data_IF_216130521986
#
_entry.id   IF_216130521986
#
_cell.length_a   1.000
_cell.length_b   1.000
_cell.length_c   1.000
_cell.angle_alpha   90.00
_cell.angle_beta   90.00
_cell.angle_gamma   90.00
#
_symmetry.space_group_name_H-M   'P 1'
#
loop_
_entity.id
_entity.type
_entity.pdbx_description
1 polymer ?
#
# COMPACT_ATOMS: atom_id res chain seq x y z
N UNK A 1 -21.43 15.96 -7.75
CA UNK A 1 -20.32 17.39 -7.35
C UNK A 1 -20.86 18.30 -6.46
N UNK A 2 -20.34 18.49 -5.27
CA UNK A 2 -20.47 19.61 -4.19
C UNK A 2 -18.94 19.32 -3.53
N UNK A 3 -17.76 19.80 -4.21
CA UNK A 3 -16.40 20.27 -3.79
C UNK A 3 -16.34 21.30 -2.58
N UNK A 4 -16.72 20.52 -1.17
CA UNK A 4 -16.33 21.22 0.06
C UNK A 4 -14.59 21.10 0.03
N UNK A 5 -13.90 22.25 -0.49
CA UNK A 5 -12.68 22.93 -0.01
C UNK A 5 -12.16 22.63 1.12
N UNK A 6 -11.73 21.72 1.76
CA UNK A 6 -10.99 22.41 3.22
C UNK A 6 -9.77 23.09 2.85
N UNK A 7 -10.07 23.79 4.20
CA UNK A 7 -8.78 25.15 3.98
C UNK A 7 -7.71 24.93 5.34
N UNK A 8 -7.11 23.81 4.93
CA UNK A 8 -6.05 23.25 5.61
C UNK A 8 -4.30 24.29 5.53
N UNK A 9 -3.98 24.42 3.73
CA UNK A 9 -2.56 24.62 3.53
C UNK A 9 -2.75 25.80 3.58
N UNK A 10 -4.04 27.04 3.37
CA UNK A 10 -4.05 28.61 3.27
C UNK A 10 -3.86 28.54 5.53
N UNK A 11 -4.46 28.03 6.16
CA UNK A 11 -3.66 28.03 7.40
C UNK A 11 -2.66 27.41 8.26
N UNK A 12 -2.24 26.69 7.73
CA UNK A 12 -0.95 26.71 7.69
C UNK A 12 0.52 27.81 7.35
N UNK A 13 0.43 27.96 6.07
CA UNK A 13 1.11 28.94 5.54
C UNK A 13 0.91 30.37 6.30
N UNK A 14 -0.54 30.99 6.86
CA UNK A 14 -0.54 31.77 7.32
C UNK A 14 0.21 31.87 8.55
N UNK A 15 -0.15 30.65 9.66
CA UNK A 15 1.07 30.65 11.20
C UNK A 15 2.42 30.67 10.98
N UNK A 16 2.59 29.90 9.76
CA UNK A 16 4.38 30.13 9.72
C UNK A 16 4.55 31.25 9.27
N UNK A 17 3.79 32.36 8.41
CA UNK A 17 4.23 33.64 8.03
C UNK A 17 4.13 34.51 9.24
N UNK A 18 2.89 34.34 9.68
CA UNK A 18 2.65 35.35 11.91
C UNK A 18 4.09 34.97 12.29
N UNK A 19 4.28 33.73 12.43
CA UNK A 19 5.75 33.45 13.51
C UNK A 19 7.29 33.96 13.20
N UNK A 20 7.30 33.55 11.88
CA UNK A 20 8.59 34.46 10.66
C UNK A 20 8.32 36.15 11.03
N UNK A 21 7.08 36.43 11.27
CA UNK A 21 7.00 37.85 11.52
C UNK A 21 7.18 38.31 13.33
N UNK A 22 6.54 37.34 14.12
CA UNK A 22 7.06 37.43 15.39
C UNK A 22 8.39 36.86 15.56
N UNK A 23 9.14 36.16 14.99
CA UNK A 23 10.68 35.89 15.20
C UNK A 23 11.28 37.16 14.44
N UNK A 24 10.98 37.76 13.61
CA UNK A 24 11.57 39.21 12.84
C UNK A 24 11.54 39.97 13.17
N UNK A 25 10.22 40.66 14.31
CA UNK A 25 9.86 41.45 15.43
C UNK A 25 10.68 41.29 16.56
N UNK A 26 11.20 40.01 17.55
CA UNK A 26 11.89 39.62 18.55
C UNK A 26 13.09 40.07 18.22
N UNK A 27 13.80 39.17 17.08
CA UNK A 27 15.03 39.73 16.49
C UNK A 27 15.12 41.34 16.25
N UNK A 28 14.34 42.05 15.81
CA UNK A 28 14.19 43.77 15.52
C UNK A 28 14.40 44.26 17.05
N UNK A 29 13.39 43.50 17.92
CA UNK A 29 13.38 44.48 19.42
C UNK A 29 14.63 43.70 20.13
N UNK A 30 15.18 42.52 20.21
CA UNK A 30 16.77 42.56 20.65
C UNK A 30 17.89 43.08 19.62
N UNK A 31 17.78 43.24 18.64
CA UNK A 31 18.80 44.56 17.98
C UNK A 31 18.47 45.67 18.25
N UNK A 32 17.27 46.44 18.43
CA UNK A 32 16.78 47.36 18.80
C UNK A 32 17.49 47.84 20.70
N UNK A 33 17.67 46.85 20.94
CA UNK A 33 18.32 47.39 22.52
C UNK A 33 19.82 47.33 21.81
N UNK A 34 20.18 48.54 21.77
CA UNK A 34 21.50 49.43 22.29
C UNK A 34 21.76 49.87 20.90
N UNK A 35 21.52 51.40 21.06
CA UNK A 35 22.22 52.61 21.08
C UNK A 35 21.36 53.51 22.06
N UNK A 36 21.44 53.42 23.00
CA UNK A 36 21.03 54.88 24.09
C UNK A 36 22.54 55.04 24.50
N UNK A 37 23.40 55.82 23.99
CA UNK A 37 24.46 56.59 24.51
C UNK A 37 24.42 57.21 25.88
N UNK A 38 24.42 56.48 26.62
CA UNK A 38 25.06 57.12 28.06
C UNK A 38 26.17 56.20 28.86
N UNK A 39 27.49 56.90 28.69
CA UNK A 39 28.64 56.90 29.26
C UNK A 39 29.03 55.05 29.79
N UNK A 40 30.34 54.80 29.43
CA UNK A 40 31.04 53.83 29.36
C UNK A 40 31.86 53.49 30.26
N UNK A 41 31.50 54.02 31.49
CA UNK A 41 32.59 53.53 32.32
C UNK A 41 31.88 53.01 33.84
N UNK A 42 30.74 52.42 34.25
CA UNK A 42 30.72 51.83 34.70
C UNK A 42 31.75 50.09 35.41
N UNK A 43 32.11 50.03 36.24
CA UNK A 43 33.17 48.72 36.76
C UNK A 43 32.28 47.75 36.38
N UNK A 44 30.83 47.63 36.88
CA UNK A 44 29.81 46.98 36.77
C UNK A 44 29.62 45.78 35.09
N UNK A 45 29.29 47.10 34.48
CA UNK A 45 28.86 47.13 32.77
C UNK A 45 29.93 45.99 31.82
N UNK A 46 31.27 46.89 32.54
CA UNK A 46 32.62 46.16 32.11
C UNK A 46 33.13 44.70 32.55
N UNK A 47 32.58 44.32 33.75
CA UNK A 47 32.36 43.03 34.29
C UNK A 47 31.68 42.31 33.71
N UNK A 48 30.14 42.65 33.50
CA UNK A 48 29.29 41.80 32.71
C UNK A 48 29.67 41.50 31.54
N UNK A 49 29.89 42.55 30.31
CA UNK A 49 30.97 42.21 29.18
C UNK A 49 31.34 40.71 29.43
N UNK A 50 32.64 41.59 29.99
CA UNK A 50 34.04 40.61 29.92
C UNK A 50 33.62 39.26 30.23
N UNK A 51 32.79 39.03 31.53
CA UNK A 51 31.89 37.72 31.99
C UNK A 51 31.49 37.16 30.89
N UNK A 52 30.60 37.61 30.45
CA UNK A 52 29.82 37.07 29.38
C UNK A 52 30.55 36.43 28.13
N UNK A 53 31.74 37.67 28.09
CA UNK A 53 32.43 37.32 26.68
C UNK A 53 33.45 35.76 26.96
N UNK A 54 33.77 35.63 27.82
CA UNK A 54 34.40 34.32 28.79
C UNK A 54 33.67 33.36 28.48
N UNK A 55 31.93 33.58 28.84
CA UNK A 55 31.35 32.02 29.56
C UNK A 55 30.80 31.84 27.92
N UNK A 56 30.75 33.06 26.67
CA UNK A 56 29.92 32.77 25.20
C UNK A 56 31.22 31.74 24.58
N UNK A 57 32.34 32.33 24.60
CA UNK A 57 33.37 31.61 24.10
C UNK A 57 33.92 30.19 24.38
N UNK A 58 33.53 30.07 25.87
CA UNK A 58 33.81 28.93 26.07
C UNK A 58 32.88 27.59 25.75
N UNK A 59 31.19 28.20 25.77
CA UNK A 59 30.16 27.48 25.54
C UNK A 59 30.41 27.05 23.64
N UNK A 60 30.85 27.82 22.81
CA UNK A 60 31.27 27.84 22.05
C UNK A 60 32.28 26.25 21.48
N UNK A 61 33.48 26.75 22.28
CA UNK A 61 34.80 25.47 22.37
C UNK A 61 34.22 24.16 23.00
N UNK A 62 32.61 24.38 23.40
CA UNK A 62 32.52 22.86 24.52
C UNK A 62 31.53 22.25 23.16
N UNK A 63 31.03 23.46 22.11
CA UNK A 63 30.41 22.06 21.16
C UNK A 63 30.93 21.84 20.16
N UNK A 64 31.99 22.57 19.72
CA UNK A 64 33.48 21.92 18.81
C UNK A 64 33.94 20.60 19.49
N UNK A 65 34.09 20.65 20.86
CA UNK A 65 34.36 19.53 21.36
C UNK A 65 33.53 18.48 21.30
N UNK A 66 32.15 18.54 21.61
CA UNK A 66 31.31 17.46 21.57
C UNK A 66 31.49 16.87 20.13
N UNK A 67 31.61 17.57 18.97
CA UNK A 67 31.74 17.44 17.62
C UNK A 67 32.68 16.94 17.32
N UNK A 68 33.71 17.24 17.60
CA UNK A 68 35.60 16.94 17.38
C UNK A 68 35.20 15.37 18.16
N UNK A 69 34.66 15.13 19.32
CA UNK A 69 34.53 13.20 19.66
C UNK A 69 34.14 12.53 18.74
N UNK A 70 32.90 12.84 17.80
CA UNK A 70 32.40 12.10 16.67
C UNK A 70 32.79 12.09 15.79
N UNK A 71 34.30 12.68 15.39
CA UNK A 71 34.75 12.80 14.28
C UNK A 71 36.21 11.48 14.64
N UNK A 72 36.72 10.80 13.59
CA UNK A 72 38.05 9.92 14.09
C UNK A 72 39.40 10.44 14.56
N UNK A 73 39.86 9.77 14.95
CA UNK A 73 41.22 9.41 15.90
C UNK A 73 41.98 10.88 15.18
N UNK A 74 42.29 11.76 14.29
CA UNK A 74 43.05 12.96 14.00
C UNK A 74 42.49 14.04 14.52
N UNK A 75 41.10 14.19 15.32
CA UNK A 75 40.60 15.42 15.93
C UNK A 75 40.84 15.20 17.20
N UNK A 76 41.63 14.16 17.81
CA UNK A 76 42.09 14.15 19.41
C UNK A 76 42.64 15.53 19.78
N UNK A 77 43.48 15.89 18.94
CA UNK A 77 44.56 17.07 19.23
C UNK A 77 43.52 18.10 19.46
N UNK A 78 43.07 18.63 18.44
CA UNK A 78 42.24 19.65 18.54
C UNK A 78 41.04 19.74 19.35
N UNK A 79 40.19 18.43 20.17
CA UNK A 79 39.01 18.46 21.04
C UNK A 79 40.01 18.52 22.41
N UNK A 80 41.43 18.30 22.24
CA UNK A 80 42.24 18.76 23.59
C UNK A 80 42.61 20.13 23.43
N UNK A 81 42.70 20.65 22.73
CA UNK A 81 42.96 22.26 22.62
C UNK A 81 41.78 22.97 23.10
N UNK A 82 40.57 22.57 22.58
CA UNK A 82 39.11 23.07 22.61
C UNK A 82 38.85 23.05 24.32
N UNK A 83 38.91 21.90 24.78
CA UNK A 83 38.64 21.12 26.46
C UNK A 83 39.28 22.27 26.98
N UNK A 84 40.39 22.32 26.90
CA UNK A 84 41.78 22.49 27.87
C UNK A 84 41.26 24.80 27.60
N UNK A 85 40.91 25.35 26.30
CA UNK A 85 40.49 26.70 26.56
C UNK A 85 39.44 26.93 26.94
N UNK A 86 38.58 25.70 26.56
CA UNK A 86 37.14 26.24 27.23
C UNK A 86 37.05 26.19 29.00
N UNK A 87 37.69 25.16 29.45
CA UNK A 87 37.82 24.85 31.13
C UNK A 87 38.47 26.27 31.71
N UNK A 88 39.74 26.66 31.02
CA UNK A 88 39.85 28.00 31.13
C UNK A 88 39.29 29.05 30.71
N UNK A 89 38.60 29.45 30.27
CA UNK A 89 37.80 30.59 29.65
C UNK A 89 36.50 30.14 31.38
N UNK A 90 36.11 29.33 31.45
CA UNK A 90 35.09 29.28 32.30
C UNK A 90 35.67 28.96 33.24
N UNK A 91 36.77 29.07 34.07
CA UNK A 91 37.20 29.35 35.52
C UNK A 91 37.67 30.80 36.02
N UNK A 92 38.36 31.12 33.94
CA UNK A 92 38.21 32.96 34.17
C UNK A 92 37.04 33.46 34.59
N UNK A 93 35.75 33.06 33.96
CA UNK A 93 34.74 33.91 34.06
C UNK A 93 34.07 33.91 35.38
N UNK A 94 34.31 32.51 36.41
CA UNK A 94 33.83 32.06 37.66
C UNK A 94 34.96 33.14 39.22
N UNK A 95 36.11 33.13 38.83
CA UNK A 95 36.86 34.54 39.40
C UNK A 95 36.62 36.28 38.73
N UNK A 96 35.87 36.51 37.80
CA UNK A 96 35.64 37.70 37.46
C UNK A 96 34.51 38.38 38.49
N UNK A 97 35.16 39.42 39.12
CA UNK A 97 34.41 39.84 40.09
C UNK A 97 34.69 41.70 40.02
N UNK A 98 33.90 42.36 40.65
CA UNK A 98 33.94 44.07 40.56
C UNK A 98 35.17 44.38 40.75
N UNK A 99 36.10 43.48 41.70
CA UNK A 99 37.50 43.90 42.35
C UNK A 99 38.43 43.42 41.45
N UNK A 100 38.05 42.22 40.53
CA UNK A 100 39.08 41.32 39.64
C UNK A 100 39.13 42.20 38.39
N UNK A 101 38.01 42.40 37.74
CA UNK A 101 37.91 43.06 36.48
C UNK A 101 39.25 43.47 36.24
N UNK A 102 39.72 44.60 36.35
CA UNK A 102 40.97 45.36 36.07
C UNK A 102 41.83 44.59 36.08
N UNK A 103 41.91 44.10 36.98
CA UNK A 103 43.41 42.55 36.42
C UNK A 103 43.25 42.02 35.47
N UNK A 104 41.94 41.09 35.21
CA UNK A 104 41.72 40.24 34.36
C UNK A 104 41.42 40.27 33.48
N UNK A 105 41.16 41.38 33.20
CA UNK A 105 40.50 41.71 31.93
C UNK A 105 41.17 41.27 30.76
N UNK A 106 42.69 41.58 30.74
CA UNK A 106 43.50 41.63 30.22
C UNK A 106 43.85 40.12 29.03
N UNK A 107 44.00 39.45 30.83
CA UNK A 107 44.12 37.80 30.39
C UNK A 107 42.50 36.99 29.82
N UNK A 108 41.76 37.54 30.04
CA UNK A 108 40.44 36.97 29.21
C UNK A 108 40.41 37.58 27.65
N UNK A 109 40.50 39.13 27.51
CA UNK A 109 40.71 38.90 26.26
C UNK A 109 41.83 38.44 25.72
N UNK A 110 42.65 38.37 26.10
CA UNK A 110 43.76 36.75 25.46
C UNK A 110 43.58 35.79 24.88
N UNK A 111 42.58 34.76 26.62
CA UNK A 111 42.04 33.86 26.35
C UNK A 111 40.80 33.52 25.63
N UNK A 112 40.07 34.55 25.05
CA UNK A 112 38.93 34.88 24.26
C UNK A 112 39.37 34.83 22.20
N UNK A 113 40.77 35.22 22.47
CA UNK A 113 41.52 35.50 21.42
C UNK A 113 42.08 33.94 20.71
N UNK A 114 42.23 33.53 21.73
CA UNK A 114 42.74 31.86 21.60
C UNK A 114 41.48 31.31 21.03
N UNK A 115 40.06 31.53 21.58
CA UNK A 115 39.07 31.01 21.45
C UNK A 115 38.72 30.92 20.20
N UNK A 116 38.56 32.31 19.55
CA UNK A 116 38.25 32.40 18.26
C UNK A 116 38.95 32.01 16.84
N UNK A 117 40.38 31.78 17.43
CA UNK A 117 41.22 31.56 16.27
C UNK A 117 41.38 29.63 16.26
N UNK A 118 40.95 29.33 17.58
CA UNK A 118 40.59 27.98 17.29
C UNK A 118 39.02 27.41 16.93
N UNK A 119 38.01 28.04 17.14
CA UNK A 119 37.03 28.36 16.58
C UNK A 119 37.03 28.27 15.25
N UNK A 120 37.52 29.57 14.49
CA UNK A 120 37.99 30.08 13.08
C UNK A 120 38.58 28.64 12.27
N UNK A 121 39.08 27.92 12.95
CA UNK A 121 40.25 27.18 12.38
C UNK A 121 39.44 25.62 12.11
N UNK A 122 38.16 25.30 13.14
CA UNK A 122 37.59 24.22 12.81
C UNK A 122 36.10 24.33 12.28
N UNK A 123 35.57 25.94 12.01
CA UNK A 123 34.44 26.33 11.70
C UNK A 123 33.88 25.65 10.09
N UNK A 124 34.68 25.25 8.88
CA UNK A 124 34.25 25.14 7.90
C UNK A 124 34.54 23.42 8.22
N UNK A 125 34.76 22.54 8.61
CA UNK A 125 35.06 21.35 9.04
C UNK A 125 33.40 20.74 9.67
N UNK A 126 33.09 21.80 10.48
CA UNK A 126 32.16 21.48 11.67
C UNK A 126 30.68 21.89 10.65
N UNK A 127 30.57 22.94 9.97
CA UNK A 127 29.87 23.23 9.07
C UNK A 127 29.55 22.33 7.91
N UNK A 128 30.60 22.00 7.68
CA UNK A 128 30.79 20.86 6.30
C UNK A 128 29.82 19.76 6.83
N UNK A 129 30.00 18.93 8.04
CA UNK A 129 29.85 17.89 8.28
C UNK A 129 28.17 17.89 9.60
N UNK A 130 28.25 19.17 9.43
CA UNK A 130 26.84 19.75 9.95
C UNK A 130 26.01 19.54 8.79
N UNK A 131 26.01 20.40 7.78
CA UNK A 131 25.27 19.77 6.58
C UNK A 131 25.11 18.48 6.05
N UNK A 132 26.09 17.49 5.98
CA UNK A 132 26.37 16.14 5.78
C UNK A 132 25.32 15.32 6.29
N UNK A 133 25.44 15.68 8.01
CA UNK A 133 24.48 14.99 9.17
C UNK A 133 23.10 15.35 8.07
N UNK A 134 22.64 17.00 8.04
CA UNK A 134 21.22 17.50 7.88
C UNK A 134 20.95 16.68 6.94
N UNK A 135 21.86 16.61 5.65
CA UNK A 135 21.40 16.31 4.24
C UNK A 135 21.20 14.17 5.00
N UNK A 136 21.75 13.81 5.39
CA UNK A 136 22.00 12.12 5.46
C UNK A 136 20.28 12.26 5.86
N UNK A 137 19.57 12.99 7.15
CA UNK A 137 18.37 13.08 7.47
C UNK A 137 17.47 13.56 6.78
N UNK A 138 17.50 14.58 5.76
CA UNK A 138 16.56 14.31 5.03
C UNK A 138 16.51 13.57 4.02
N UNK A 139 17.50 13.10 3.42
CA UNK A 139 17.20 11.89 2.30
C UNK A 139 17.19 10.49 3.52
N UNK A 140 16.83 10.12 4.53
CA UNK A 140 16.04 9.60 4.95
C UNK A 140 14.62 9.82 5.35
N UNK A 141 14.25 10.95 5.69
CA UNK A 141 12.77 11.25 5.52
C UNK A 141 12.42 11.71 4.74
N UNK A 142 12.62 12.10 3.63
CA UNK A 142 12.44 11.98 1.87
C UNK A 142 12.01 10.36 1.60
N UNK A 143 13.42 9.44 1.66
CA UNK A 143 13.16 7.91 1.28
C UNK A 143 11.79 7.12 2.03
N UNK A 144 11.64 7.57 3.47
CA UNK A 144 10.13 7.08 4.15
C UNK A 144 9.31 7.66 3.52
N UNK A 145 8.90 8.79 3.23
CA UNK A 145 7.72 9.62 2.34
C UNK A 145 7.52 8.57 1.52
N UNK A 146 8.92 8.72 0.07
CA UNK A 146 8.64 8.01 -0.76
C UNK A 146 8.63 6.65 -0.53
N UNK A 147 8.62 6.07 0.41
CA UNK A 147 8.12 4.56 0.29
C UNK A 147 6.48 4.50 0.88
N UNK A 148 6.27 5.52 1.72
CA UNK A 148 4.53 5.72 1.95
C UNK A 148 3.97 5.97 0.72
N UNK A 149 4.47 7.34 0.06
CA UNK A 149 4.39 6.89 -1.80
C UNK A 149 4.23 6.53 -2.87
N UNK A 150 4.78 5.55 -2.27
CA UNK A 150 4.75 4.08 -3.43
C UNK A 150 3.50 3.15 -2.77
N UNK A 151 3.49 3.16 -1.74
CA UNK A 151 2.51 2.12 -1.13
C UNK A 151 1.13 2.73 -1.23
N UNK A 152 0.69 3.80 -0.97
CA UNK A 152 -0.39 4.61 -1.14
C UNK A 152 -0.91 4.82 -2.81
N UNK A 153 0.45 4.66 -3.52
CA UNK A 153 0.25 4.48 -5.17
C UNK A 153 -0.18 3.60 -5.50
N UNK A 154 0.25 2.15 -5.03
CA UNK A 154 -0.22 1.04 -4.92
C UNK A 154 -1.43 0.72 -4.97
N UNK A 155 -2.10 1.14 -3.69
CA UNK A 155 -3.19 0.66 -3.05
C UNK A 155 -4.31 1.06 -4.14
N UNK A 156 -3.92 3.27 -4.63
CA UNK A 156 -4.97 3.38 -5.00
C UNK A 156 -5.15 2.99 -6.66
N UNK A 157 -3.98 2.46 -7.22
CA UNK A 157 -4.14 1.75 -8.49
C UNK A 157 -4.50 0.64 -8.31
N UNK A 158 -4.64 -0.07 -7.59
CA UNK A 158 -5.49 -1.00 -7.00
C UNK A 158 -7.47 -1.15 -7.24
N UNK A 159 -7.36 -0.04 -6.13
CA UNK A 159 -8.84 0.92 -6.02
C UNK A 159 -9.33 1.00 -7.50
N UNK A 160 -8.65 1.69 -8.02
CA UNK A 160 -9.54 2.39 -9.40
C UNK A 160 -9.27 1.06 -10.77
N UNK A 161 -8.27 -0.16 -10.34
CA UNK A 161 -8.34 -1.13 -11.14
C UNK A 161 -9.28 -1.60 -10.94
N UNK A 162 -10.35 -2.20 -9.59
CA UNK A 162 -11.03 -3.15 -9.24
C UNK A 162 -12.44 -2.30 -9.21
N UNK A 163 -12.62 -1.15 -8.62
CA UNK A 163 -13.97 -0.72 -8.29
C UNK A 163 -14.81 -0.30 -9.58
N UNK A 164 -15.98 -0.77 -9.21
CA UNK A 164 -16.93 -0.38 -9.93
C UNK A 164 -17.10 1.49 -10.45
N UNK A 165 -17.08 1.60 -11.60
CA UNK A 165 -17.68 3.12 -11.99
C UNK A 165 -18.68 3.03 -11.56
N UNK A 166 -18.47 4.44 -11.28
CA UNK A 166 -20.27 5.62 -9.93
C UNK A 166 -21.25 5.20 -11.23
N UNK A 167 -21.59 5.36 -11.94
CA UNK A 167 -22.48 4.88 -12.97
C UNK A 167 -23.02 3.41 -13.37
N UNK A 168 -22.21 2.95 -13.06
CA UNK A 168 -22.58 1.48 -12.75
C UNK A 168 -22.76 0.55 -11.32
N UNK A 169 -22.15 1.39 -10.45
CA UNK A 169 -22.69 1.71 -8.87
C UNK A 169 -24.27 2.22 -9.28
N UNK A 170 -24.35 3.01 -9.49
CA UNK A 170 -25.48 4.07 -9.33
C UNK A 170 -26.68 2.82 -9.85
N UNK A 171 -26.85 2.35 -11.09
CA UNK A 171 -27.39 1.43 -11.58
C UNK A 171 -27.93 0.26 -10.97
N UNK A 172 -26.97 -0.51 -10.41
CA UNK A 172 -26.67 -1.39 -9.18
C UNK A 172 -27.72 -0.77 -8.13
N UNK A 173 -27.56 0.26 -7.70
CA UNK A 173 -28.70 0.92 -6.22
C UNK A 173 -30.18 1.15 -7.17
N UNK A 174 -30.29 1.41 -8.08
CA UNK A 174 -31.61 1.84 -8.90
C UNK A 174 -32.15 0.80 -8.98
N UNK A 175 -31.57 -0.62 -9.42
CA UNK A 175 -32.16 -1.77 -9.21
C UNK A 175 -32.96 -1.71 -8.11
N UNK A 176 -31.92 -2.00 -7.19
CA UNK A 176 -31.95 -2.29 -5.48
C UNK A 176 -33.62 -1.19 -5.10
N UNK A 177 -33.56 -0.21 -5.48
CA UNK A 177 -34.41 0.90 -5.06
C UNK A 177 -35.77 0.38 -5.54
N UNK A 178 -35.89 -0.47 -6.33
CA UNK A 178 -36.91 -1.19 -7.37
C UNK A 178 -37.56 -2.24 -6.48
N UNK A 179 -36.38 -3.31 -6.34
CA UNK A 179 -37.09 -4.39 -5.48
C UNK A 179 -37.70 -3.47 -4.31
N UNK A 180 -37.11 -2.86 -3.78
CA UNK A 180 -37.52 -2.66 -2.46
C UNK A 180 -38.87 -1.82 -2.79
N UNK A 181 -39.54 -0.68 -4.12
CA UNK A 181 -40.91 -0.68 -4.22
C UNK A 181 -41.75 -1.59 -4.41
N UNK A 182 -41.11 -2.66 -4.98
CA UNK A 182 -42.21 -4.15 -5.53
C UNK A 182 -41.98 -4.91 -4.61
N UNK A 183 -41.20 -5.02 -3.43
CA UNK A 183 -41.04 -6.12 -2.50
C UNK A 183 -42.36 -5.90 -1.27
N UNK A 184 -42.85 -4.74 -1.73
CA UNK A 184 -44.46 -3.92 -1.29
C UNK A 184 -45.39 -4.94 -1.96
N UNK A 185 -45.50 -5.05 -2.55
CA UNK A 185 -46.54 -5.51 -3.39
C UNK A 185 -46.39 -7.64 -3.22
N UNK A 186 -44.75 -7.90 -3.30
CA UNK A 186 -45.05 -9.71 -3.39
C UNK A 186 -44.32 -10.47 -2.39
N UNK A 187 -45.55 -10.91 -1.46
CA UNK A 187 -45.50 -11.78 -0.43
C UNK A 187 -44.31 -12.91 -0.59
N UNK A 188 -43.72 -13.25 -0.21
CA UNK A 188 -42.04 -13.90 -0.44
C UNK A 188 -42.47 -15.38 0.44
N UNK A 189 -42.35 -16.54 -0.82
CA UNK A 189 -42.76 -17.97 0.24
C UNK A 189 -42.12 -18.21 1.02
N UNK A 190 -41.53 -18.36 2.33
CA UNK A 190 -40.36 -18.95 3.09
C UNK A 190 -40.16 -20.02 2.72
N UNK A 191 -40.53 -20.98 1.68
CA UNK A 191 -40.07 -21.95 1.20
C UNK A 191 -38.95 -22.36 1.15
N UNK A 192 -37.66 -23.09 1.00
CA UNK A 192 -36.15 -23.81 0.66
C UNK A 192 -36.77 -24.46 -0.51
N UNK A 193 -36.49 -23.65 -1.67
CA UNK A 193 -37.00 -24.47 -3.30
C UNK A 193 -35.31 -25.25 -3.46
N UNK A 194 -35.33 -26.42 -3.25
CA UNK A 194 -34.47 -26.89 -3.15
C UNK A 194 -33.60 -26.68 -5.05
N UNK A 195 -32.51 -26.18 -5.39
CA UNK A 195 -31.91 -25.77 -6.31
C UNK A 195 -32.10 -26.62 -7.51
N UNK A 196 -32.70 -26.14 -8.63
CA UNK A 196 -32.94 -26.91 -9.62
C UNK A 196 -32.10 -27.99 -10.09
N UNK A 197 -32.33 -29.10 -10.51
CA UNK A 197 -31.14 -30.40 -10.63
C UNK A 197 -30.44 -30.08 -11.55
N UNK A 198 -30.39 -28.84 -13.20
CA UNK A 198 -30.12 -28.55 -13.86
C UNK A 198 -28.59 -27.66 -13.42
N UNK A 199 -28.45 -26.95 -12.08
CA UNK A 199 -27.51 -26.71 -11.93
C UNK A 199 -26.62 -26.93 -11.18
N UNK A 200 -26.75 -28.25 -10.85
CA UNK A 200 -25.99 -29.54 -10.35
C UNK A 200 -25.33 -31.24 -11.46
N UNK A 201 -26.16 -30.76 -12.80
CA UNK A 201 -26.06 -31.90 -13.55
C UNK A 201 -24.34 -31.70 -13.98
N UNK A 202 -23.97 -32.81 -14.09
CA UNK A 202 -22.23 -32.39 -14.39
C UNK A 202 -22.49 -33.07 -16.26
N UNK A 203 -23.49 -33.35 -17.02
CA UNK A 203 -23.78 -33.82 -17.88
C UNK A 203 -23.92 -32.58 -19.12
N UNK A 204 -24.09 -31.30 -18.30
CA UNK A 204 -24.17 -29.66 -18.53
C UNK A 204 -23.26 -29.30 -18.84
N UNK A 205 -23.32 -28.07 -19.49
CA UNK A 205 -21.92 -27.06 -19.14
C UNK A 205 -21.91 -26.02 -18.75
N UNK A 206 -21.62 -25.84 -17.23
CA UNK A 206 -21.06 -25.40 -16.33
C UNK A 206 -19.68 -23.60 -15.90
N UNK A 207 -20.46 -22.81 -16.44
CA UNK A 207 -19.36 -21.32 -16.43
C UNK A 207 -19.39 -20.99 -14.91
N UNK A 208 -18.23 -20.35 -14.59
CA UNK A 208 -18.01 -19.82 -13.07
C UNK A 208 -18.08 -18.55 -13.97
N UNK A 209 -18.50 -17.61 -13.14
CA UNK A 209 -18.06 -16.13 -13.66
C UNK A 209 -18.26 -15.23 -12.31
N UNK A 210 -17.13 -14.41 -11.34
CA UNK A 210 -17.13 -13.40 -10.36
C UNK A 210 -16.93 -12.71 -10.38
N UNK A 211 -18.01 -11.84 -10.56
CA UNK A 211 -17.82 -10.06 -10.39
C UNK A 211 -19.28 -8.95 -9.60
N UNK A 212 -18.76 -8.02 -9.81
CA UNK A 212 -19.72 -7.00 -9.04
C UNK A 212 -20.55 -6.42 -10.49
N UNK A 213 -20.00 -6.61 -11.23
CA UNK A 213 -20.50 -5.66 -12.35
C UNK A 213 -21.53 -6.32 -13.59
N UNK A 214 -22.54 -6.19 -13.29
CA UNK A 214 -23.89 -6.36 -13.89
C UNK A 214 -24.22 -6.51 -15.24
N UNK A 215 -23.71 -5.40 -15.48
CA UNK A 215 -23.49 -5.48 -17.14
C UNK A 215 -22.61 -6.05 -18.19
N UNK A 216 -21.51 -6.35 -17.28
CA UNK A 216 -20.50 -7.18 -17.72
C UNK A 216 -21.14 -8.35 -17.52
N UNK A 217 -21.18 -9.13 -16.57
CA UNK A 217 -21.59 -10.21 -16.80
C UNK A 217 -22.32 -10.57 -17.60
N UNK A 218 -23.78 -9.59 -17.26
CA UNK A 218 -25.13 -10.25 -18.58
C UNK A 218 -24.66 -10.22 -20.00
N UNK A 219 -23.31 -9.15 -20.32
CA UNK A 219 -22.71 -9.17 -21.63
C UNK A 219 -21.84 -10.69 -22.04
N UNK A 220 -21.87 -11.25 -21.31
CA UNK A 220 -21.17 -12.50 -21.11
C UNK A 220 -22.12 -13.57 -21.29
N UNK A 221 -22.87 -13.44 -20.53
CA UNK A 221 -24.06 -14.56 -20.21
C UNK A 221 -24.75 -14.64 -21.59
N UNK A 222 -25.24 -13.42 -21.64
CA UNK A 222 -26.26 -13.09 -23.67
C UNK A 222 -25.25 -13.24 -24.53
N UNK A 223 -24.12 -13.17 -24.54
CA UNK A 223 -23.26 -13.49 -26.07
C UNK A 223 -22.98 -15.05 -25.95
N UNK A 224 -22.55 -15.61 -24.72
CA UNK A 224 -22.62 -17.11 -24.96
C UNK A 224 -23.89 -17.67 -25.00
N UNK A 225 -24.79 -17.92 -24.40
CA UNK A 225 -26.03 -18.30 -24.74
C UNK A 225 -26.93 -17.75 -26.15
N UNK A 226 -26.31 -16.90 -27.08
CA UNK A 226 -26.48 -16.28 -28.37
C UNK A 226 -25.34 -17.35 -28.72
N UNK A 227 -24.41 -17.63 -28.79
CA UNK A 227 -23.44 -18.39 -30.14
C UNK A 227 -23.54 -19.85 -29.47
N UNK A 228 -24.57 -20.11 -28.50
CA UNK A 228 -24.74 -21.65 -28.48
C UNK A 228 -25.90 -22.37 -29.11
N UNK A 229 -25.27 -23.85 -29.93
CA UNK A 229 -25.94 -24.49 -30.59
C UNK A 229 -27.04 -24.60 -29.86
N UNK A 230 -27.23 -25.29 -28.69
CA UNK A 230 -27.80 -25.44 -27.46
C UNK A 230 -28.34 -24.69 -26.07
N UNK A 231 -28.50 -24.02 -26.27
CA UNK A 231 -28.55 -22.98 -25.10
C UNK A 231 -29.33 -23.61 -23.81
N UNK A 232 -30.12 -23.83 -23.66
CA UNK A 232 -30.73 -25.18 -22.74
C UNK A 232 -29.77 -25.80 -21.88
N UNK A 233 -28.51 -26.48 -22.46
CA UNK A 233 -27.68 -27.26 -22.31
C UNK A 233 -26.48 -26.16 -21.12
N UNK A 234 -26.37 -25.06 -21.18
CA UNK A 234 -25.33 -24.17 -20.68
C UNK A 234 -25.70 -23.22 -19.60
N UNK A 235 -24.96 -23.49 -18.29
CA UNK A 235 -25.79 -22.98 -16.66
C UNK A 235 -24.27 -22.33 -16.36
N UNK A 236 -24.80 -21.15 -15.92
CA UNK A 236 -23.77 -20.06 -15.80
C UNK A 236 -24.29 -19.93 -13.91
N UNK A 237 -23.06 -20.07 -13.32
CA UNK A 237 -22.76 -19.63 -11.68
C UNK A 237 -22.26 -18.14 -11.97
N UNK A 238 -23.01 -16.94 -11.19
CA UNK A 238 -22.31 -15.65 -11.17
C UNK A 238 -22.38 -15.70 -9.71
N UNK A 239 -21.50 -15.49 -9.34
CA UNK A 239 -21.06 -14.74 -7.53
C UNK A 239 -20.34 -14.04 -7.48
N UNK A 240 -21.35 -12.62 -6.81
CA UNK A 240 -20.60 -11.45 -6.33
C UNK A 240 -20.95 -11.56 -5.13
N UNK A 241 -20.62 -9.78 -4.90
CA UNK A 241 -20.51 -9.43 -3.32
C UNK A 241 -22.05 -9.49 -2.98
N UNK A 242 -22.53 -9.73 -1.76
CA UNK A 242 -23.32 -9.63 -1.15
C UNK A 242 -24.75 -8.86 -1.46
N UNK A 243 -23.88 -7.45 -1.31
CA UNK A 243 -24.56 -5.80 -1.42
C UNK A 243 -24.88 -6.23 -2.96
N UNK A 244 -24.56 -6.97 -4.35
CA UNK A 244 -25.01 -6.60 -5.26
C UNK A 244 -26.04 -7.49 -5.85
N UNK A 245 -26.32 -8.79 -4.85
CA UNK A 245 -26.91 -10.22 -4.85
C UNK A 245 -28.17 -9.68 -5.76
N UNK A 246 -29.15 -8.66 -4.59
CA UNK A 246 -30.52 -8.14 -5.15
C UNK A 246 -30.50 -7.57 -6.64
N UNK A 247 -29.74 -6.93 -7.06
CA UNK A 247 -29.29 -5.66 -8.16
C UNK A 247 -29.58 -7.21 -9.28
N UNK A 248 -28.57 -8.25 -9.60
CA UNK A 248 -28.36 -8.95 -9.91
C UNK A 248 -29.74 -10.03 -10.26
N UNK A 249 -30.73 -10.24 -9.58
CA UNK A 249 -31.93 -10.96 -9.47
C UNK A 249 -32.85 -10.06 -10.27
N UNK A 250 -32.71 -8.70 -9.48
CA UNK A 250 -34.04 -7.46 -10.64
C UNK A 250 -33.53 -8.06 -11.98
N UNK A 251 -32.53 -7.40 -12.36
CA UNK A 251 -31.66 -7.49 -13.53
C UNK A 251 -31.98 -8.47 -14.43
N UNK A 252 -31.64 -9.88 -13.96
CA UNK A 252 -31.86 -11.42 -14.44
C UNK A 252 -33.45 -11.83 -14.74
N UNK A 253 -34.35 -10.86 -13.78
CA UNK A 253 -36.05 -11.58 -13.75
C UNK A 253 -36.12 -10.14 -14.78
N UNK A 254 -35.88 -9.28 -15.27
CA UNK A 254 -36.38 -8.32 -16.22
C UNK A 254 -35.95 -8.73 -17.81
N UNK A 255 -34.71 -9.28 -17.47
CA UNK A 255 -33.48 -9.64 -18.76
C UNK A 255 -33.12 -10.95 -18.55
N UNK A 256 -34.03 -12.06 -18.51
CA UNK A 256 -33.75 -13.47 -19.13
C UNK A 256 -33.09 -13.88 -19.67
N UNK A 257 -31.85 -15.07 -19.66
CA UNK A 257 -30.87 -15.21 -20.33
C UNK A 257 -32.14 -15.41 -21.81
N UNK A 258 -31.20 -15.04 -22.50
CA UNK A 258 -31.54 -16.07 -24.22
C UNK A 258 -31.99 -17.37 -24.03
N UNK A 259 -32.94 -17.71 -24.49
CA UNK A 259 -32.92 -19.42 -25.38
C UNK A 259 -32.86 -20.50 -24.57
N UNK A 260 -33.03 -19.99 -23.59
CA UNK A 260 -33.53 -21.50 -21.89
C UNK A 260 -32.40 -21.82 -21.50
N UNK A 261 -31.00 -20.63 -21.25
CA UNK A 261 -29.75 -20.73 -20.24
C UNK A 261 -30.02 -20.74 -19.27
N UNK A 262 -29.25 -21.23 -18.45
CA UNK A 262 -29.58 -20.89 -16.65
C UNK A 262 -28.35 -20.56 -16.07
N UNK A 263 -29.31 -19.71 -15.10
CA UNK A 263 -28.32 -19.23 -14.51
C UNK A 263 -28.29 -18.73 -12.63
N UNK A 264 -27.47 -19.29 -12.15
CA UNK A 264 -27.48 -19.21 -10.67
C UNK A 264 -26.65 -18.60 -10.59
N UNK A 265 -27.42 -17.58 -9.30
CA UNK A 265 -26.90 -16.55 -8.06
C UNK A 265 -26.29 -16.71 -7.46
N UNK A 266 -25.61 -16.29 -7.34
CA UNK A 266 -24.84 -16.94 -5.49
C UNK A 266 -23.70 -15.80 -5.27
N UNK A 267 -23.47 -16.16 -3.62
CA UNK A 267 -22.46 -15.18 -2.69
C UNK A 267 -21.15 -15.68 -1.87
N UNK A 268 -20.64 -15.21 -1.25
CA UNK A 268 -19.30 -15.71 -0.25
C UNK A 268 -20.29 -16.44 0.71
N UNK A 269 -21.71 -15.93 0.91
CA UNK A 269 -22.57 -17.03 1.93
C UNK A 269 -22.81 -17.85 1.74
N UNK A 270 -23.23 -18.04 0.33
CA UNK A 270 -23.90 -19.29 0.28
C UNK A 270 -22.87 -20.54 0.36
N UNK A 271 -21.21 -20.23 0.73
CA UNK A 271 -20.23 -21.08 0.69
C UNK A 271 -19.88 -21.51 2.33
N UNK A 272 -20.83 -21.60 3.26
CA UNK A 272 -19.88 -21.66 5.02
C UNK A 272 -19.22 -21.92 5.19
N UNK A 273 -18.65 -22.61 4.58
CA UNK A 273 -17.01 -23.76 4.68
C UNK A 273 -15.73 -22.83 4.24
N UNK A 274 -15.83 -21.68 3.88
CA UNK A 274 -14.82 -20.36 3.02
C UNK A 274 -15.32 -19.59 4.31
N UNK A 275 -14.24 -19.57 5.49
CA UNK A 275 -14.23 -18.32 6.43
C UNK A 275 -13.04 -18.24 7.07
N UNK A 276 -12.65 -17.18 7.71
CA UNK A 276 -11.32 -16.90 8.08
C UNK A 276 -10.64 -18.34 8.87
N UNK A 277 -11.10 -19.43 9.79
CA UNK A 277 -10.87 -20.41 9.61
C UNK A 277 -9.92 -21.45 9.19
N UNK A 278 -10.94 -21.80 7.34
CA UNK A 278 -10.72 -22.58 6.79
C UNK A 278 -9.74 -21.26 5.23
N UNK A 279 -9.87 -20.08 5.28
CA UNK A 279 -9.05 -19.75 4.32
C UNK A 279 -8.11 -18.64 4.93
N UNK A 280 -7.10 -19.00 4.60
CA UNK A 280 -5.84 -17.87 4.75
C UNK A 280 -6.02 -16.19 4.40
N UNK A 281 -7.12 -16.31 3.22
CA UNK A 281 -7.60 -15.24 2.74
C UNK A 281 -8.71 -14.35 3.37
N UNK A 282 -9.44 -15.05 3.95
CA UNK A 282 -10.20 -13.81 4.81
C UNK A 282 -9.64 -13.91 5.44
N UNK A 283 -8.93 -14.51 6.45
CA UNK A 283 -8.39 -14.14 7.83
C UNK A 283 -7.83 -13.00 7.24
N UNK A 284 -6.67 -12.64 6.24
CA UNK A 284 -5.90 -12.32 6.13
C UNK A 284 -6.73 -10.68 5.35
N UNK A 285 -8.17 -11.03 5.12
CA UNK A 285 -8.67 -9.96 4.72
C UNK A 285 -9.82 -8.76 5.99
N UNK A 286 -9.81 -10.07 7.00
CA UNK A 286 -10.38 -9.61 8.41
C UNK A 286 -9.02 -8.71 9.27
N UNK A 287 -7.88 -9.56 8.86
CA UNK A 287 -6.50 -8.73 9.90
C UNK A 287 -6.43 -7.26 9.61
N UNK A 288 -7.21 -7.34 8.41
CA UNK A 288 -7.26 -5.88 7.72
C UNK A 288 -6.32 -5.57 6.29
N UNK A 289 -5.70 -6.58 5.96
CA UNK A 289 -5.28 -6.63 4.97
C UNK A 289 -5.74 -6.36 3.51
N UNK A 290 -6.15 -4.81 3.72
CA UNK A 290 -7.15 -3.76 2.13
C UNK A 290 -7.05 -4.76 0.65
N UNK A 291 -5.52 -4.61 0.68
CA UNK A 291 -5.52 -5.44 -0.74
C UNK A 291 -5.66 -6.82 -1.19
N UNK A 292 -6.20 -7.69 0.23
CA UNK A 292 -6.62 -8.70 -0.05
C UNK A 292 -8.05 -8.78 -0.16
N UNK A 293 -8.71 -7.83 0.82
CA UNK A 293 -10.25 -7.75 1.00
C UNK A 293 -10.90 -7.35 -0.86
N UNK A 294 -10.33 -5.96 -0.83
CA UNK A 294 -10.26 -5.65 -2.51
C UNK A 294 -10.72 -6.73 -3.37
N UNK A 295 -10.03 -7.85 -3.36
CA UNK A 295 -9.56 -8.77 -4.18
C UNK A 295 -10.26 -10.19 -3.86
N UNK A 296 -11.43 -10.36 -2.63
CA UNK A 296 -12.28 -11.51 -1.95
C UNK A 296 -12.92 -12.60 -3.48
N UNK A 297 -13.26 -11.67 -4.00
CA UNK A 297 -13.84 -12.61 -5.33
C UNK A 297 -12.85 -13.15 -5.85
N UNK A 298 -12.04 -12.97 -6.18
CA UNK A 298 -10.80 -12.53 -7.21
C UNK A 298 -10.62 -14.13 -6.49
N UNK A 299 -10.31 -14.46 -5.12
CA UNK A 299 -9.31 -15.79 -4.28
C UNK A 299 -10.78 -16.70 -3.94
N UNK A 300 -11.91 -16.42 -4.42
CA UNK A 300 -13.01 -17.67 -4.80
C UNK A 300 -12.56 -18.45 -5.64
N UNK A 301 -12.29 -18.36 -6.45
CA UNK A 301 -11.73 -19.10 -7.75
C UNK A 301 -10.95 -20.21 -7.24
N UNK A 302 -10.49 -20.28 -6.33
CA UNK A 302 -9.33 -21.21 -5.81
C UNK A 302 -10.36 -22.39 -4.93
N UNK A 303 -11.65 -22.18 -4.74
CA UNK A 303 -12.49 -23.13 -4.08
C UNK A 303 -13.48 -23.55 -4.92
N UNK A 304 -13.56 -23.86 -6.66
CA UNK A 304 -13.88 -24.26 -7.62
C UNK A 304 -14.54 -25.53 -7.15
N UNK A 305 -13.54 -26.49 -6.88
CA UNK A 305 -14.07 -27.73 -6.46
C UNK A 305 -14.87 -27.88 -5.08
N UNK A 306 -14.62 -27.37 -4.40
CA UNK A 306 -15.43 -27.25 -3.13
C UNK A 306 -16.32 -26.94 -3.19
N UNK A 307 -16.86 -25.20 -4.04
CA UNK A 307 -18.42 -25.04 -4.47
C UNK A 307 -19.13 -25.78 -5.20
N UNK A 308 -18.50 -26.62 -6.16
CA UNK A 308 -19.38 -27.04 -7.49
C UNK A 308 -18.57 -28.82 -7.20
N UNK A 309 -19.10 -29.51 -6.25
CA UNK A 309 -18.35 -30.92 -5.78
C UNK A 309 -18.63 -32.08 -6.92
N UNK A 310 -20.05 -31.83 -7.49
CA UNK A 310 -21.05 -32.56 -7.89
C UNK A 310 -19.91 -32.68 -9.35
N UNK A 311 -19.62 -31.42 -9.60
CA UNK A 311 -18.69 -31.24 -11.13
C UNK A 311 -17.67 -32.05 -11.18
N UNK A 312 -17.29 -32.50 -12.47
CA UNK A 312 -15.74 -32.61 -13.13
C UNK A 312 -15.32 -31.63 -13.89
N UNK A 313 -15.48 -30.66 -14.72
CA UNK A 313 -15.02 -29.99 -15.69
C UNK A 313 -16.07 -28.12 -14.91
N UNK A 314 -15.44 -27.28 -15.38
CA UNK A 314 -15.54 -25.85 -15.42
C UNK A 314 -15.15 -25.10 -16.15
N UNK A 315 -15.86 -24.24 -17.20
CA UNK A 315 -14.93 -23.17 -17.20
C UNK A 315 -14.99 -21.52 -16.88
N UNK A 316 -13.81 -21.33 -16.66
CA UNK A 316 -13.93 -19.94 -15.98
C UNK A 316 -13.67 -18.83 -16.81
N UNK A 317 -15.22 -17.64 -16.32
CA UNK A 317 -15.41 -16.56 -17.61
C UNK A 317 -15.21 -15.70 -16.68
N UNK A 318 -14.37 -14.79 -17.21
CA UNK A 318 -14.21 -13.36 -16.79
C UNK A 318 -15.10 -12.01 -17.11
N UNK A 319 -15.44 -11.42 -16.12
CA UNK A 319 -16.64 -10.52 -16.90
C UNK A 319 -16.40 -9.43 -17.86
N UNK A 320 -15.06 -9.54 -18.50
CA UNK A 320 -14.62 -8.95 -19.31
C UNK A 320 -14.84 -9.63 -20.93
N UNK A 321 -15.37 -10.54 -20.68
CA UNK A 321 -15.16 -11.74 -22.13
C UNK A 321 -16.20 -11.54 -22.70
N UNK A 322 -16.53 -11.27 -24.10
CA UNK A 322 -17.64 -11.91 -25.17
C UNK A 322 -17.45 -12.56 -25.91
N UNK A 323 -18.88 -13.49 -26.21
CA UNK A 323 -18.44 -14.61 -27.08
C UNK A 323 -19.03 -14.76 -27.69
N UNK A 324 -18.36 -15.19 -29.15
CA UNK A 324 -18.55 -15.12 -30.40
C UNK A 324 -19.09 -16.28 -31.20
N UNK A 325 -18.48 -17.33 -30.43
CA UNK A 325 -18.90 -19.45 -30.83
C UNK A 325 -19.05 -19.68 -29.70
N UNK A 326 -20.01 -20.91 -29.82
CA UNK A 326 -20.39 -21.79 -29.34
C UNK A 326 -18.98 -22.84 -27.95
N UNK A 327 -18.96 -22.17 -26.94
CA UNK A 327 -18.12 -22.90 -25.83
C UNK A 327 -17.85 -23.82 -25.70
N UNK A 328 -18.98 -25.32 -26.13
CA UNK A 328 -19.02 -26.36 -25.70
C UNK A 328 -17.98 -27.57 -26.19
N UNK A 329 -17.48 -27.14 -27.49
CA UNK A 329 -15.93 -27.45 -27.89
C UNK A 329 -15.12 -27.80 -26.62
N UNK A 330 -15.10 -26.71 -25.64
CA UNK A 330 -13.99 -26.82 -24.29
C UNK A 330 -13.95 -27.68 -23.30
N UNK A 331 -15.57 -28.80 -23.21
CA UNK A 331 -15.27 -29.63 -22.87
C UNK A 331 -14.75 -30.94 -23.18
N UNK A 332 -14.52 -31.20 -24.54
CA UNK A 332 -13.88 -32.07 -25.44
C UNK A 332 -12.11 -32.10 -25.33
N UNK A 333 -11.73 -30.86 -24.88
CA UNK A 333 -10.12 -30.39 -24.90
C UNK A 333 -9.73 -31.76 -23.78
N UNK A 334 -8.65 -31.98 -24.00
CA UNK A 334 -7.58 -32.91 -23.63
C UNK A 334 -6.70 -32.15 -22.76
N UNK A 335 -6.67 -32.15 -21.39
CA UNK A 335 -6.06 -31.40 -20.35
C UNK A 335 -4.55 -31.96 -20.35
N UNK A 336 -4.51 -33.40 -20.79
CA UNK A 336 -3.12 -33.90 -20.90
C UNK A 336 -2.90 -34.44 -18.96
N UNK A 337 -3.85 -34.56 -18.40
CA UNK A 337 -3.92 -34.91 -16.78
C UNK A 337 -3.71 -33.54 -15.81
N UNK A 338 -3.80 -32.54 -16.52
CA UNK A 338 -3.34 -31.37 -15.63
C UNK A 338 -5.00 -30.63 -15.60
N UNK A 339 -4.84 -29.97 -14.64
CA UNK A 339 -6.04 -29.22 -13.87
C UNK A 339 -6.74 -27.85 -14.00
N UNK A 340 -6.01 -27.52 -15.44
CA UNK A 340 -6.02 -26.04 -16.00
C UNK A 340 -5.83 -26.17 -17.42
N UNK A 341 -6.97 -25.71 -18.35
CA UNK A 341 -6.09 -25.53 -19.61
C UNK A 341 -6.52 -24.03 -19.86
N UNK A 342 -5.69 -23.28 -19.77
CA UNK A 342 -5.59 -21.56 -19.96
C UNK A 342 -5.22 -20.70 -21.44
N UNK A 343 -5.29 -19.76 -22.22
CA UNK A 343 -4.78 -19.13 -23.06
C UNK A 343 -3.43 -18.82 -23.29
N UNK A 344 -3.03 -19.01 -24.25
CA UNK A 344 -1.18 -18.77 -24.31
C UNK A 344 -0.94 -17.34 -24.46
N UNK A 345 -0.52 -16.56 -23.41
CA UNK A 345 -0.60 -15.38 -23.71
C UNK A 345 0.87 -14.49 -23.73
N UNK A 346 1.96 -15.13 -24.12
CA UNK A 346 3.34 -14.95 -24.21
C UNK A 346 4.28 -13.92 -25.08
N UNK A 347 2.83 -13.05 -25.83
CA UNK A 347 2.67 -11.89 -26.58
C UNK A 347 3.61 -10.81 -26.34
N UNK A 348 5.12 -10.99 -26.82
CA UNK A 348 5.92 -9.59 -26.25
C UNK A 348 6.76 -10.10 -24.86
N UNK A 349 7.51 -8.79 -24.62
CA UNK A 349 8.29 -8.57 -23.27
C UNK A 349 7.43 -8.89 -21.16
N UNK A 350 5.68 -8.48 -21.94
CA UNK A 350 5.31 -8.50 -20.87
C UNK A 350 4.26 -9.63 -20.61
N UNK A 351 4.51 -10.98 -19.05
CA UNK A 351 3.78 -11.82 -18.74
C UNK A 351 4.57 -12.89 -18.77
N UNK A 352 5.94 -12.55 -18.41
CA UNK A 352 7.21 -13.76 -17.92
C UNK A 352 7.07 -13.83 -16.68
N UNK A 353 7.36 -14.99 -15.85
CA UNK A 353 7.44 -14.42 -14.60
C UNK A 353 8.68 -14.03 -13.84
N UNK A 354 9.85 -13.28 -14.65
CA UNK A 354 10.94 -13.27 -14.32
C UNK A 354 10.32 -11.84 -14.39
N UNK A 355 9.60 -10.82 -14.34
CA UNK A 355 9.12 -10.10 -14.50
C UNK A 355 8.06 -9.33 -13.23
N UNK A 356 7.53 -10.74 -12.42
CA UNK A 356 6.49 -10.35 -11.50
C UNK A 356 6.78 -11.27 -10.19
N UNK A 357 7.83 -12.37 -10.51
CA UNK A 357 8.54 -12.89 -9.13
C UNK A 357 10.20 -12.65 -8.76
N UNK A 358 10.35 -12.41 -7.50
CA UNK A 358 11.43 -12.47 -7.31
C UNK A 358 12.26 -13.92 -7.30
N UNK A 359 13.23 -14.07 -8.31
CA UNK A 359 13.91 -14.90 -8.13
C UNK A 359 15.01 -15.31 -7.59
N UNK A 360 15.36 -14.29 -6.84
CA UNK A 360 16.07 -14.23 -5.47
C UNK A 360 15.85 -15.34 -4.78
N UNK A 361 14.81 -15.25 -4.07
CA UNK A 361 14.34 -16.29 -3.26
C UNK A 361 14.14 -18.14 -3.32
N UNK A 362 14.82 -18.85 -2.92
CA UNK A 362 14.94 -19.98 -3.08
C UNK A 362 13.63 -20.80 -3.33
N UNK A 363 12.55 -20.43 -2.78
CA UNK A 363 11.23 -20.91 -3.05
C UNK A 363 10.57 -20.66 -3.84
N UNK A 364 11.24 -19.80 -4.98
CA UNK A 364 10.55 -19.28 -5.87
C UNK A 364 11.57 -19.76 -7.50
N UNK A 365 12.46 -19.96 -6.85
CA UNK A 365 13.71 -20.58 -7.61
C UNK A 365 13.17 -21.93 -8.18
N UNK A 366 13.18 -22.72 -7.04
CA UNK A 366 13.00 -23.63 -7.14
C UNK A 366 11.53 -24.26 -7.88
N UNK A 367 10.55 -23.65 -7.94
CA UNK A 367 9.21 -23.79 -8.45
C UNK A 367 8.67 -23.53 -9.66
N UNK A 368 9.81 -21.95 -10.20
CA UNK A 368 9.08 -21.85 -11.05
C UNK A 368 10.55 -21.42 -12.00
N UNK A 369 10.18 -20.86 -13.27
CA UNK A 369 11.18 -20.79 -14.50
C UNK A 369 11.08 -19.51 -15.06
N UNK A 370 12.02 -18.40 -15.14
CA UNK A 370 12.13 -16.85 -15.09
C UNK A 370 11.15 -16.81 -16.40
N UNK A 371 11.41 -17.43 -17.23
CA UNK A 371 11.06 -17.15 -18.78
C UNK A 371 9.77 -18.12 -18.76
N UNK A 372 8.98 -18.93 -18.07
CA UNK A 372 7.92 -19.37 -18.41
C UNK A 372 6.95 -18.14 -17.85
N UNK A 373 6.16 -18.14 -19.17
CA UNK A 373 4.85 -17.19 -19.40
C UNK A 373 3.59 -17.44 -18.30
N UNK A 374 3.18 -16.25 -17.98
CA UNK A 374 2.21 -16.46 -16.62
C UNK A 374 1.40 -16.56 -18.09
N UNK A 375 0.17 -17.65 -17.55
CA UNK A 375 -1.24 -17.20 -18.52
C UNK A 375 -2.17 -16.29 -17.68
N UNK A 376 -3.09 -15.67 -18.58
CA UNK A 376 -4.03 -14.82 -17.93
C UNK A 376 -5.11 -15.75 -17.70
N UNK A 377 -6.09 -14.81 -16.59
CA UNK A 377 -7.38 -15.37 -16.53
C UNK A 377 -8.28 -13.93 -17.07
N UNK A 378 -9.34 -14.93 -17.68
CA UNK A 378 -9.91 -14.24 -19.21
C UNK A 378 -11.43 -15.56 -19.63
N UNK A 379 -10.45 -16.63 -20.17
CA UNK A 379 -11.45 -18.15 -20.41
C UNK A 379 -10.34 -19.11 -19.62
N UNK A 380 -10.73 -19.90 -18.88
CA UNK A 380 -9.70 -20.91 -18.19
C UNK A 380 -10.92 -22.23 -18.05
N UNK A 381 -9.91 -23.30 -18.59
CA UNK A 381 -10.79 -24.70 -18.69
C UNK A 381 -10.42 -25.59 -16.88
N UNK A 382 -11.13 -25.93 -16.22
CA UNK A 382 -10.42 -26.11 -14.82
C UNK A 382 -11.08 -28.00 -15.07
N UNK A 383 -10.23 -29.21 -14.79
CA UNK A 383 -10.76 -30.29 -14.35
C UNK A 383 -10.58 -30.21 -12.97
N UNK A 384 -11.70 -30.63 -12.29
CA UNK A 384 -12.08 -30.25 -10.94
C UNK A 384 -12.00 -31.40 -10.36
N UNK A 385 -11.30 -32.71 -10.91
CA UNK A 385 -11.54 -34.15 -10.27
C UNK A 385 -9.47 -33.87 -10.38
N UNK A 386 -9.14 -33.24 -11.27
CA UNK A 386 -7.16 -33.46 -11.45
C UNK A 386 -6.98 -32.14 -10.15
N UNK A 387 -7.64 -31.12 -9.98
CA UNK A 387 -7.65 -30.45 -8.88
C UNK A 387 -7.84 -30.95 -7.91
N UNK A 388 -8.59 -31.67 -7.68
CA UNK A 388 -8.99 -32.43 -6.20
C UNK A 388 -7.48 -33.24 -5.75
N UNK A 389 -7.70 -34.07 -6.65
CA UNK A 389 -6.85 -35.25 -6.87
C UNK A 389 -4.91 -34.52 -6.24
N UNK A 390 -4.83 -33.44 -7.16
CA UNK A 390 -3.40 -32.55 -6.31
C UNK A 390 -3.57 -31.30 -6.01
N UNK A 391 -4.69 -31.56 -5.03
CA UNK A 391 -4.90 -30.77 -3.62
C UNK A 391 -4.44 -29.26 -3.89
N UNK A 392 -4.51 -28.61 -5.50
CA UNK A 392 -4.71 -27.35 -5.68
C UNK A 392 -5.29 -26.16 -4.98
N UNK A 393 -6.40 -26.55 -3.92
CA UNK A 393 -6.13 -25.44 -3.20
C UNK A 393 -5.65 -25.16 -1.62
N UNK A 394 -4.96 -26.60 -1.87
CA UNK A 394 -4.29 -26.54 -0.22
C UNK A 394 -2.71 -25.89 -0.45
N UNK A 395 -2.47 -26.12 -1.36
CA UNK A 395 -1.15 -25.24 -2.30
C UNK A 395 -0.98 -23.85 -2.12
N UNK A 396 -2.62 -23.53 -2.85
CA UNK A 396 -2.56 -22.18 -2.67
C UNK A 396 -2.67 -21.78 -1.17
N UNK A 397 -3.54 -22.35 -0.14
CA UNK A 397 -3.37 -21.82 0.91
C UNK A 397 -2.08 -21.90 1.80
N UNK A 398 -1.43 -22.52 1.39
CA UNK A 398 0.21 -22.79 1.96
C UNK A 398 1.30 -21.44 1.05
N UNK A 399 0.71 -20.92 0.13
CA UNK A 399 1.40 -20.16 -0.83
C UNK A 399 1.13 -18.41 0.03
N UNK A 400 -0.24 -18.34 0.66
CA UNK A 400 -0.95 -17.37 1.11
C UNK A 400 -0.38 -17.14 2.72
N UNK A 401 -0.21 -18.14 2.97
CA UNK A 401 0.62 -18.02 4.21
C UNK A 401 2.06 -17.18 3.85
N UNK A 402 2.82 -18.29 3.50
CA UNK A 402 4.36 -17.47 2.77
C UNK A 402 4.58 -16.58 2.51
N UNK A 403 3.05 -15.93 1.79
CA UNK A 403 3.24 -14.61 1.15
C UNK A 403 2.95 -13.44 2.63
N UNK A 404 2.17 -13.80 3.58
CA UNK A 404 2.31 -13.01 4.27
C UNK A 404 3.46 -12.74 5.15
N UNK A 405 4.21 -13.88 5.53
CA UNK A 405 5.28 -13.41 6.40
C UNK A 405 6.45 -13.06 5.27
N UNK A 406 6.48 -12.74 4.18
CA UNK A 406 7.51 -11.89 3.59
C UNK A 406 7.01 -10.75 2.89
N UNK A 407 7.31 -9.57 3.58
CA UNK A 407 7.21 -8.24 3.77
C UNK A 407 7.77 -7.57 1.61
N UNK A 408 7.22 -8.47 0.86
CA UNK A 408 7.89 -8.35 -1.05
C UNK A 408 6.10 -8.06 -1.46
N UNK A 409 5.87 -6.64 -1.93
CA UNK A 409 4.37 -6.47 -2.28
C UNK A 409 4.61 -7.04 -3.86
N UNK A 410 5.62 -6.85 -4.75
CA UNK A 410 5.22 -8.01 -6.15
C UNK A 410 5.03 -9.63 -5.98
N UNK A 411 4.99 -10.07 -5.18
CA UNK A 411 4.70 -11.77 -5.46
C UNK A 411 3.61 -12.36 -5.22
N UNK A 412 2.82 -11.20 -5.25
CA UNK A 412 1.00 -11.93 -5.04
C UNK A 412 0.23 -12.02 -5.89
N UNK A 413 0.68 -12.45 -7.08
CA UNK A 413 0.23 -12.63 -8.20
C UNK A 413 0.21 -14.07 -8.91
N UNK A 414 1.33 -14.54 -8.78
CA UNK A 414 2.57 -14.98 -9.74
C UNK A 414 2.67 -16.76 -9.36
N UNK A 415 2.49 -16.75 -8.35
CA UNK A 415 2.77 -18.13 -7.58
C UNK A 415 2.06 -19.37 -7.86
N UNK A 416 1.21 -19.65 -8.79
CA UNK A 416 0.36 -20.62 -9.20
C UNK A 416 0.59 -21.40 -10.20
N UNK A 417 1.53 -21.05 -11.47
CA UNK A 417 1.19 -21.38 -12.84
C UNK A 417 2.38 -22.35 -13.09
N UNK A 418 2.58 -23.50 -12.56
CA UNK A 418 3.42 -24.77 -13.34
C UNK A 418 2.74 -25.62 -12.59
N UNK A 419 1.77 -25.97 -11.89
CA UNK A 419 0.94 -27.20 -11.17
C UNK A 419 0.10 -27.74 -12.22
N UNK A 420 -0.59 -26.68 -12.30
CA UNK A 420 -1.86 -26.66 -13.38
C UNK A 420 -1.91 -27.07 -14.89
N UNK A 421 -0.63 -27.03 -15.66
CA UNK A 421 -0.23 -26.96 -17.08
C UNK A 421 0.78 -27.80 -17.14
#
# INVERSE_FOLDING_TARGET
MAGGRSPAPRRAAFAALVTLLFLACVFFFLSATTITSSAPNSLTARLAAVRRHAEDHAAVLAAYTAHARRLSVYSASQTESFLSTSSRLSALASRLTLSTVALLEKEARGHVKRARALAAGAKEAFDTQSKILKLSDTVFAVGQQLLRARRDGQLNSRIAAVSTPKSLHCLAMRLMETLLVNASSAAVPDAVVPPAPELTDPSLYHYAIFSDNILAVSVVVASAARAAAEPSRHVFHVVTAPMYLPAFRVWFARSPPPLGAHVQLLTANDFPFINASSSPVLRQAEDGNRDVALRELDYLRFYLPEMFPALTRVVLLEDDVVVQRDLAELWHLDLGGKANAALHTCFGGFRRYGRYLNFSHPAVQERFQPRACAWSYGVNVFDLLAWRRDQCTEQFHRLMEMVSFCALPELRWVLYLRQLA
#
